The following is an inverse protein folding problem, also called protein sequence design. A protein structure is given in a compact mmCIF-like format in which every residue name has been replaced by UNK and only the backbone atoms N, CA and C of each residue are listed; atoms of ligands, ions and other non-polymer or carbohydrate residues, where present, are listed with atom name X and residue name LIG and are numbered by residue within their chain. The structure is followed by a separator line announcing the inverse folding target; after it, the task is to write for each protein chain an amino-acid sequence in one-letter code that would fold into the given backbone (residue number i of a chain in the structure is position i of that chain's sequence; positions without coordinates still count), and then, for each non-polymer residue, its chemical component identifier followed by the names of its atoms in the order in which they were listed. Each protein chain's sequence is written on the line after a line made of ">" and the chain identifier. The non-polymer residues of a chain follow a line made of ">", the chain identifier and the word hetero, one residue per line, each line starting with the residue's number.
data_IF_587900471727
#
_entry.id   IF_587900471727
#
_cell.length_a   1.000
_cell.length_b   1.000
_cell.length_c   1.000
_cell.angle_alpha   90.00
_cell.angle_beta   90.00
_cell.angle_gamma   90.00
#
_symmetry.space_group_name_H-M   'P 1'
#
loop_
_entity.id
_entity.type
_entity.pdbx_description
1 polymer ?
#
# COMPACT_ATOMS: atom_id res chain seq x y z
N UNK A 1 54.60 6.31 70.24
CA UNK A 1 53.86 5.18 70.50
C UNK A 1 52.39 5.50 70.02
N UNK A 2 51.93 4.71 69.08
CA UNK A 2 50.52 3.83 68.75
C UNK A 2 50.41 4.16 67.81
N UNK A 3 50.57 2.86 66.56
CA UNK A 3 50.14 2.48 65.54
C UNK A 3 48.54 1.75 65.53
N UNK A 4 48.15 2.41 64.97
CA UNK A 4 46.78 1.74 64.79
C UNK A 4 46.73 1.57 63.35
N UNK A 5 46.12 0.07 62.98
CA UNK A 5 45.90 -0.09 61.78
C UNK A 5 44.54 -0.62 61.74
N UNK A 6 44.17 -0.83 59.99
CA UNK A 6 42.76 -1.56 59.76
C UNK A 6 41.63 -0.73 58.95
N UNK A 7 40.66 -0.66 57.91
CA UNK A 7 40.57 -2.01 56.80
C UNK A 7 40.25 -1.16 55.83
N UNK A 8 40.88 -1.77 54.70
CA UNK A 8 39.97 -1.70 53.10
C UNK A 8 38.73 -2.52 53.07
N UNK A 9 37.80 -1.66 52.98
CA UNK A 9 36.71 -2.93 52.22
C UNK A 9 36.30 -2.89 50.84
N UNK A 10 36.24 -3.37 50.32
CA UNK A 10 36.12 -3.84 48.66
C UNK A 10 34.97 -3.68 48.36
N UNK A 11 34.16 -2.96 48.43
CA UNK A 11 32.92 -3.04 47.41
C UNK A 11 32.64 -3.12 46.51
N UNK A 12 32.81 -4.91 46.38
CA UNK A 12 32.33 -5.28 44.53
C UNK A 12 30.33 -4.48 44.32
N UNK A 13 30.95 -3.43 43.62
CA UNK A 13 29.50 -3.02 42.75
C UNK A 13 29.19 -3.86 41.35
N UNK A 14 27.87 -4.80 42.22
CA UNK A 14 27.67 -5.56 41.17
C UNK A 14 26.56 -4.68 39.92
N UNK A 15 27.01 -4.24 38.40
CA UNK A 15 26.21 -3.71 38.01
C UNK A 15 25.12 -4.91 37.01
N UNK A 16 23.52 -4.39 37.77
CA UNK A 16 22.53 -4.89 36.87
C UNK A 16 22.78 -4.31 35.68
N UNK A 17 22.94 -5.16 34.87
CA UNK A 17 22.55 -4.90 33.46
C UNK A 17 21.09 -4.58 33.22
N UNK A 18 20.30 -4.09 33.27
CA UNK A 18 18.94 -4.13 32.68
C UNK A 18 18.63 -3.62 31.38
N UNK A 19 18.81 -5.32 30.78
CA UNK A 19 18.32 -5.49 29.41
C UNK A 19 16.72 -5.01 29.44
N UNK A 20 16.67 -3.63 28.67
CA UNK A 20 15.28 -2.60 28.36
C UNK A 20 15.04 -3.66 27.44
N UNK A 21 14.17 -4.38 27.27
CA UNK A 21 13.33 -4.42 25.73
C UNK A 21 12.96 -4.05 25.07
N UNK A 22 13.28 -4.24 23.52
CA UNK A 22 13.05 -3.20 22.75
C UNK A 22 11.37 -2.87 22.87
N UNK A 23 11.35 -1.13 23.43
CA UNK A 23 9.93 -0.66 22.24
C UNK A 23 8.91 -0.96 21.91
N UNK A 24 8.56 -1.87 21.16
CA UNK A 24 7.64 -1.80 19.83
C UNK A 24 7.66 -0.22 19.22
N UNK A 25 8.84 0.68 18.92
CA UNK A 25 8.44 2.04 18.50
C UNK A 25 7.12 2.18 18.09
N UNK A 26 6.33 2.79 19.09
CA UNK A 26 5.00 3.45 18.81
C UNK A 26 4.50 3.97 17.22
N UNK A 27 3.21 3.94 16.57
CA UNK A 27 3.36 3.88 15.56
C UNK A 27 3.73 5.74 15.21
N UNK A 28 4.21 5.47 14.07
CA UNK A 28 4.28 6.87 13.63
C UNK A 28 3.26 7.93 13.58
N UNK A 29 2.76 8.70 14.05
CA UNK A 29 1.16 9.44 13.97
C UNK A 29 1.10 9.94 13.17
N UNK A 30 1.95 9.89 11.87
CA UNK A 30 1.64 10.44 10.71
C UNK A 30 1.97 9.01 9.48
N UNK A 31 1.97 7.89 10.23
CA UNK A 31 1.36 6.52 9.65
C UNK A 31 0.34 6.81 8.41
N UNK A 32 -0.02 6.77 7.28
CA UNK A 32 -1.43 6.20 6.78
C UNK A 32 -1.20 4.86 6.22
N UNK A 33 -2.07 4.37 6.66
CA UNK A 33 -2.90 2.87 5.81
C UNK A 33 -4.47 2.91 5.87
N UNK A 34 -4.05 2.31 4.55
CA UNK A 34 -5.20 1.94 3.74
C UNK A 34 -5.17 0.03 3.64
N UNK A 35 -6.69 -0.22 2.66
CA UNK A 35 -7.13 -1.20 1.92
C UNK A 35 -8.12 -1.08 0.60
N UNK A 36 -7.47 -1.69 -0.05
CA UNK A 36 -8.86 -2.46 -0.83
C UNK A 36 -9.38 -3.65 -1.34
N UNK A 37 -10.24 -4.04 -0.56
CA UNK A 37 -10.73 -5.92 -0.59
C UNK A 37 -11.88 -5.76 -1.56
N UNK A 38 -11.24 -6.72 -2.54
CA UNK A 38 -12.15 -7.45 -3.60
C UNK A 38 -12.68 -8.77 -2.89
N UNK A 39 -13.94 -9.03 -3.13
CA UNK A 39 -15.13 -9.50 -2.42
C UNK A 39 -15.38 -10.21 -3.27
N UNK A 40 -15.67 -10.11 -4.68
CA UNK A 40 -16.45 -10.37 -5.96
C UNK A 40 -15.59 -11.76 -6.96
N UNK A 41 -15.85 -11.22 -8.47
CA UNK A 41 -14.71 -12.06 -9.13
C UNK A 41 -13.76 -12.80 -8.96
N UNK A 42 -13.08 -11.28 -8.66
CA UNK A 42 -12.02 -11.26 -8.19
C UNK A 42 -11.38 -11.19 -6.42
N UNK A 43 -11.01 -12.41 -5.87
CA UNK A 43 -10.82 -11.78 -4.35
C UNK A 43 -9.68 -11.77 -3.92
N UNK A 44 -9.29 -10.82 -2.72
CA UNK A 44 -8.17 -10.14 -2.65
C UNK A 44 -7.94 -9.13 -1.56
N UNK A 45 -6.80 -8.50 -1.33
CA UNK A 45 -6.46 -7.16 -0.95
C UNK A 45 -5.16 -6.50 -2.02
N UNK A 46 -5.38 -5.32 -1.85
CA UNK A 46 -4.57 -4.18 -2.14
C UNK A 46 -4.47 -3.66 -1.21
N UNK A 47 -2.66 -3.51 -0.55
CA UNK A 47 -2.90 -2.76 0.92
C UNK A 47 -1.68 -1.50 0.70
N UNK A 48 -1.81 -0.05 1.09
CA UNK A 48 -0.92 0.91 1.27
C UNK A 48 -0.41 1.41 2.27
N UNK A 49 0.68 1.76 2.13
CA UNK A 49 1.17 2.07 3.73
C UNK A 49 2.29 2.95 3.43
N UNK A 50 2.13 4.30 3.63
CA UNK A 50 3.35 5.33 4.23
C UNK A 50 3.50 5.78 5.83
N UNK A 51 4.71 5.22 6.01
CA UNK A 51 5.51 5.29 6.99
C UNK A 51 5.36 7.04 7.57
N UNK A 52 4.91 7.84 7.27
CA UNK A 52 4.91 9.20 7.90
C UNK A 52 6.12 10.25 7.30
N UNK A 53 6.96 9.25 6.29
CA UNK A 53 8.04 9.84 6.02
C UNK A 53 7.98 10.81 4.41
N UNK A 54 6.92 10.73 3.89
CA UNK A 54 6.23 11.21 2.59
C UNK A 54 6.76 10.96 1.24
N UNK A 55 8.05 9.67 1.43
CA UNK A 55 8.87 9.83 0.59
C UNK A 55 7.92 8.07 -0.17
N UNK A 56 7.51 7.89 0.28
CA UNK A 56 6.74 6.61 -0.77
C UNK A 56 5.46 5.67 -0.46
N UNK A 57 4.55 5.30 -1.14
CA UNK A 57 3.65 4.48 -0.78
C UNK A 57 4.57 2.55 -0.71
N UNK A 58 4.20 2.05 0.17
CA UNK A 58 4.48 0.50 -0.11
C UNK A 58 2.86 0.22 -0.30
N UNK A 59 2.96 -0.61 -1.45
CA UNK A 59 1.92 -1.30 -1.90
C UNK A 59 2.35 -2.58 -2.17
N UNK A 60 1.55 -3.70 -1.40
CA UNK A 60 0.76 -4.75 -1.01
C UNK A 60 -0.02 -5.87 -1.98
N UNK A 61 0.13 -6.21 -3.44
CA UNK A 61 -1.30 -7.05 -3.74
C UNK A 61 -1.00 -8.02 -3.50
N UNK A 62 -2.03 -8.72 -2.58
CA UNK A 62 -2.47 -10.30 -2.51
C UNK A 62 -3.87 -10.56 -3.24
N UNK A 63 -3.58 -11.20 -4.35
CA UNK A 63 -4.95 -11.80 -5.25
C UNK A 63 -5.39 -13.15 -5.08
N UNK A 64 -6.13 -13.72 -4.39
CA UNK A 64 -6.39 -15.11 -4.21
C UNK A 64 -7.25 -15.60 -5.34
N UNK A 65 -7.76 -14.80 -6.32
CA UNK A 65 -8.70 -15.99 -7.43
C UNK A 65 -9.15 -14.35 -8.29
N UNK A 66 -9.67 -15.05 -9.61
CA UNK A 66 -10.17 -14.30 -10.54
C UNK A 66 -9.15 -13.79 -11.87
N UNK A 67 -8.47 -13.76 -11.90
CA UNK A 67 -7.61 -13.53 -12.79
C UNK A 67 -6.86 -15.09 -13.73
N UNK A 68 -8.01 -15.53 -14.04
CA UNK A 68 -7.49 -17.32 -14.69
C UNK A 68 -7.26 -17.20 -15.78
N UNK A 69 -7.00 -16.08 -16.60
CA UNK A 69 -6.49 -16.06 -18.53
C UNK A 69 -4.88 -16.06 -18.02
N UNK A 70 -4.47 -17.12 -18.24
CA UNK A 70 -2.71 -17.32 -17.96
C UNK A 70 -2.16 -16.19 -18.68
N UNK A 71 -2.30 -15.91 -20.00
CA UNK A 71 -1.72 -14.75 -20.63
C UNK A 71 -2.66 -13.77 -20.41
N UNK A 72 -3.10 -13.04 -19.68
CA UNK A 72 -3.64 -12.12 -19.87
C UNK A 72 -3.32 -10.69 -18.71
N UNK A 73 -3.28 -9.97 -19.38
CA UNK A 73 -2.65 -8.55 -18.60
C UNK A 73 -3.68 -8.05 -18.20
N UNK A 74 -3.46 -7.33 -17.14
CA UNK A 74 -4.75 -6.71 -16.19
C UNK A 74 -4.42 -5.53 -15.65
N UNK A 75 -4.99 -4.35 -16.37
CA UNK A 75 -4.82 -3.31 -15.91
C UNK A 75 -4.80 -2.88 -14.94
N UNK A 76 -4.87 -1.93 -13.71
CA UNK A 76 -5.37 -1.84 -12.57
C UNK A 76 -4.82 -0.14 -12.29
N UNK A 77 -5.91 0.38 -11.58
CA UNK A 77 -5.45 1.93 -11.55
C UNK A 77 -6.56 2.39 -10.03
N UNK A 78 -6.01 3.45 -9.75
CA UNK A 78 -6.87 4.11 -8.58
C UNK A 78 -7.90 5.26 -9.23
N UNK A 79 -8.90 4.98 -8.81
CA UNK A 79 -10.27 5.23 -9.38
C UNK A 79 -10.24 6.53 -9.14
N UNK A 80 -11.56 8.06 -9.59
CA UNK A 80 -11.75 9.51 -8.86
C UNK A 80 -12.64 8.91 -7.60
N UNK A 81 -13.73 8.18 -7.93
CA UNK A 81 -15.35 8.25 -6.92
C UNK A 81 -15.02 6.51 -6.67
N UNK A 82 -15.48 6.04 -4.98
CA UNK A 82 -15.83 4.89 -4.46
C UNK A 82 -16.98 4.11 -5.17
N UNK A 83 -16.64 3.08 -5.91
CA UNK A 83 -17.58 2.20 -5.94
C UNK A 83 -18.67 2.25 -5.20
N UNK A 84 -19.93 2.99 -6.16
CA UNK A 84 -21.36 2.67 -5.38
C UNK A 84 -21.56 1.46 -4.88
N UNK A 85 -23.28 1.85 -4.06
CA UNK A 85 -23.67 0.77 -3.18
C UNK A 85 -23.91 -0.34 -4.73
N UNK A 86 -23.98 0.53 -5.89
CA UNK A 86 -24.58 -0.57 -6.83
C UNK A 86 -23.86 -1.86 -7.47
N UNK A 87 -23.04 -1.20 -6.74
CA UNK A 87 -21.26 -2.38 -7.32
C UNK A 87 -20.80 -2.46 -8.77
N UNK A 88 -21.08 -0.85 -9.29
CA UNK A 88 -21.01 -1.00 -10.89
C UNK A 88 -19.78 0.01 -10.66
N UNK A 89 -18.87 -0.71 -11.49
CA UNK A 89 -16.90 -0.05 -11.75
C UNK A 89 -17.12 1.11 -12.34
N UNK A 90 -18.05 1.15 -13.45
CA UNK A 90 -17.84 2.00 -14.62
C UNK A 90 -18.62 3.25 -13.67
N UNK A 91 -19.23 3.68 -12.55
CA UNK A 91 -19.38 5.09 -11.81
C UNK A 91 -18.43 5.38 -11.28
N UNK A 92 -17.09 4.55 -10.91
CA UNK A 92 -15.86 4.95 -10.32
C UNK A 92 -14.85 6.74 -10.59
N UNK A 93 -15.64 6.81 -12.62
CA UNK A 93 -15.22 8.03 -12.75
C UNK A 93 -13.68 7.29 -13.64
N UNK A 94 -13.11 8.12 -14.24
CA UNK A 94 -11.79 8.47 -14.64
C UNK A 94 -10.87 8.01 -13.88
N UNK A 95 -9.65 7.89 -14.15
CA UNK A 95 -8.52 7.43 -13.44
C UNK A 95 -7.77 8.92 -12.35
N UNK A 96 -7.84 8.32 -11.50
CA UNK A 96 -7.21 9.46 -10.39
C UNK A 96 -5.54 10.01 -10.46
N UNK A 97 -6.16 11.52 -11.32
CA UNK A 97 -4.83 12.27 -11.70
C UNK A 97 -5.17 13.62 -11.06
N UNK A 98 -4.50 14.21 -10.27
CA UNK A 98 -4.93 15.08 -9.42
C UNK A 98 -3.77 16.36 -10.29
N UNK A 99 -2.96 15.73 -10.85
CA UNK A 99 -1.67 17.02 -12.06
C UNK A 99 -2.34 16.77 -13.34
N UNK A 100 -3.77 16.44 -13.67
CA UNK A 100 -4.36 16.65 -14.94
C UNK A 100 -3.93 15.67 -16.09
N UNK A 101 -3.23 14.62 -15.86
CA UNK A 101 -3.14 13.85 -17.47
C UNK A 101 -4.18 12.47 -17.66
N UNK A 102 -4.51 13.57 -18.73
CA UNK A 102 -5.66 12.33 -19.32
C UNK A 102 -5.80 11.05 -19.47
N UNK A 103 -6.76 10.67 -19.17
CA UNK A 103 -7.22 8.90 -19.50
C UNK A 103 -6.68 9.05 -20.90
N UNK A 104 -6.15 7.53 -20.40
CA UNK A 104 -5.21 6.82 -21.80
C UNK A 104 -4.31 7.69 -22.26
N UNK A 105 -3.58 8.44 -21.28
CA UNK A 105 -1.91 8.79 -21.67
C UNK A 105 -1.26 7.69 -21.22
N UNK A 106 -0.64 7.41 -22.72
CA UNK A 106 0.62 6.20 -22.13
C UNK A 106 1.49 6.71 -20.73
N UNK A 107 1.92 5.56 -19.79
CA UNK A 107 2.63 5.92 -18.88
C UNK A 107 4.44 5.19 -19.41
N UNK A 108 5.21 6.03 -18.72
CA UNK A 108 6.31 5.43 -19.24
C UNK A 108 7.59 4.69 -17.60
N UNK A 109 7.27 3.83 -17.25
CA UNK A 109 7.84 3.66 -15.93
C UNK A 109 8.90 3.65 -15.76
N UNK A 110 9.93 4.65 -16.95
CA UNK A 110 11.21 4.99 -17.03
C UNK A 110 11.06 6.88 -16.61
N UNK A 111 10.16 6.96 -16.56
CA UNK A 111 9.64 8.64 -16.47
C UNK A 111 7.96 8.88 -15.56
N UNK A 112 8.52 7.91 -14.70
CA UNK A 112 6.71 7.94 -13.60
C UNK A 112 6.77 9.03 -12.99
N UNK A 113 6.90 10.08 -13.06
CA UNK A 113 6.58 11.33 -13.09
C UNK A 113 5.63 12.33 -13.93
N UNK A 114 5.81 11.45 -15.22
CA UNK A 114 4.84 12.34 -16.14
C UNK A 114 3.14 11.51 -16.45
N UNK A 115 3.07 10.02 -15.32
CA UNK A 115 2.32 9.06 -15.35
C UNK A 115 0.83 9.91 -14.26
N UNK A 116 -0.31 9.22 -14.84
CA UNK A 116 -1.57 9.38 -13.68
C UNK A 116 -0.75 9.21 -12.36
N UNK A 117 -1.26 9.98 -10.93
CA UNK A 117 -1.31 9.47 -9.71
C UNK A 117 -1.50 8.01 -9.72
N UNK A 118 -2.96 7.70 -10.18
CA UNK A 118 -3.64 6.82 -10.19
C UNK A 118 -3.22 5.34 -10.98
N UNK A 119 -2.19 5.73 -12.04
CA UNK A 119 -2.07 4.50 -12.87
C UNK A 119 -0.90 3.78 -12.31
N UNK A 120 -1.08 2.55 -11.53
CA UNK A 120 -0.43 1.77 -11.24
C UNK A 120 0.17 0.72 -11.67
N UNK A 121 -0.32 0.17 -12.73
CA UNK A 121 0.13 -0.76 -13.70
C UNK A 121 0.80 -0.50 -14.92
N UNK A 122 1.25 1.82 -15.50
CA UNK A 122 1.41 1.70 -16.24
C UNK A 122 3.16 2.43 -15.34
N UNK A 123 2.94 2.79 -13.90
CA UNK A 123 4.02 1.95 -13.41
C UNK A 123 4.89 1.22 -12.72
N UNK A 124 4.36 -0.02 -12.75
CA UNK A 124 4.76 -1.07 -11.34
C UNK A 124 4.34 -2.52 -12.37
N UNK A 125 3.52 -1.90 -13.65
CA UNK A 125 3.40 -3.59 -14.49
C UNK A 125 2.15 -3.76 -14.03
N UNK A 126 1.62 -4.66 -15.57
CA UNK A 126 0.08 -5.33 -15.32
C UNK A 126 0.02 -6.62 -14.12
N UNK A 127 -0.69 -6.53 -14.11
CA UNK A 127 -1.40 -7.94 -13.11
C UNK A 127 -1.20 -9.19 -13.97
N UNK A 128 -0.39 -10.09 -13.98
CA UNK A 128 -0.56 -11.57 -14.46
C UNK A 128 -1.81 -11.79 -14.36
N UNK A 129 -2.28 -12.88 -14.96
CA UNK A 129 -3.36 -13.71 -14.96
C UNK A 129 -2.38 -14.76 -13.97
N UNK A 130 -3.37 -15.83 -13.23
CA UNK A 130 -2.54 -16.87 -12.23
C UNK A 130 -3.82 -18.18 -12.18
N UNK A 131 -3.03 -18.94 -11.97
CA UNK A 131 -3.75 -20.48 -11.46
C UNK A 131 -4.90 -20.33 -10.78
N UNK A 132 -6.00 -20.97 -10.71
CA UNK A 132 -6.78 -20.94 -9.45
C UNK A 132 -6.03 -22.22 -8.15
N UNK A 133 -6.32 -21.26 -7.22
CA UNK A 133 -5.91 -22.35 -5.95
C UNK A 133 -4.64 -21.14 -5.59
N UNK A 134 -3.91 -20.56 -6.34
CA UNK A 134 -2.59 -19.80 -6.34
C UNK A 134 -3.04 -18.95 -5.93
N UNK A 135 -1.51 -18.14 -4.90
CA UNK A 135 -2.07 -16.51 -4.87
C UNK A 135 -1.09 -15.54 -5.37
N UNK A 136 -1.65 -14.63 -6.54
CA UNK A 136 -0.62 -13.78 -6.60
C UNK A 136 0.05 -12.46 -5.63
N UNK A 137 0.82 -12.44 -5.72
CA UNK A 137 1.95 -11.81 -4.49
C UNK A 137 2.71 -10.74 -5.45
N UNK A 138 1.96 -9.08 -5.25
CA UNK A 138 3.57 -8.13 -5.15
C UNK A 138 3.79 -7.15 -4.33
N UNK A 139 4.66 -6.27 -4.53
CA UNK A 139 5.01 -5.89 -3.92
C UNK A 139 6.10 -4.33 -4.34
N UNK A 140 5.94 -3.31 -4.10
CA UNK A 140 6.80 -2.22 -4.51
C UNK A 140 6.14 -1.10 -4.04
N UNK A 141 7.05 -0.19 -4.41
CA UNK A 141 6.82 1.38 -3.58
C UNK A 141 6.41 2.36 -4.73
N UNK A 142 5.51 3.26 -4.53
CA UNK A 142 4.95 4.02 -5.56
C UNK A 142 5.48 5.98 -4.61
N UNK A 143 6.05 6.63 -5.31
CA UNK A 143 6.36 7.69 -4.78
C UNK A 143 5.53 8.56 -4.88
N UNK A 144 4.14 8.60 -5.76
CA UNK A 144 3.30 9.80 -6.69
C UNK A 144 2.17 9.57 -5.65
N UNK A 145 1.47 8.47 -5.00
CA UNK A 145 0.25 8.17 -3.60
C UNK A 145 0.18 9.70 -3.17
N UNK A 146 -0.56 10.48 -3.16
CA UNK A 146 -1.32 11.07 -1.99
C UNK A 146 -1.97 10.62 -1.22
N UNK A 147 -2.00 11.06 0.16
CA UNK A 147 -2.66 11.06 1.10
C UNK A 147 -3.09 11.98 1.93
N UNK A 148 -2.61 13.07 2.19
CA UNK A 148 -3.34 14.60 3.01
C UNK A 148 -3.55 15.16 1.35
N UNK A 149 -4.72 15.74 1.89
CA UNK A 149 -5.36 16.73 0.68
C UNK A 149 -7.11 15.70 0.18
N UNK A 150 -8.22 16.47 0.19
CA UNK A 150 -9.48 15.40 -0.32
C UNK A 150 -9.39 15.06 -2.28
N UNK A 151 -8.70 16.54 -2.71
CA UNK A 151 -8.76 16.22 -4.36
C UNK A 151 -7.76 15.04 -4.79
N UNK A 152 -6.35 15.06 -3.82
CA UNK A 152 -4.97 14.19 -4.43
C UNK A 152 -5.02 13.10 -3.66
N UNK A 153 -6.21 12.84 -2.33
CA UNK A 153 -5.51 11.50 -1.83
C UNK A 153 -6.17 10.43 -2.23
N UNK A 154 -5.82 9.20 -2.01
CA UNK A 154 -6.38 8.00 -2.56
C UNK A 154 -7.47 7.65 -1.63
N UNK A 155 -7.59 8.08 -0.25
CA UNK A 155 -9.35 7.22 0.75
C UNK A 155 -10.17 8.29 0.24
N UNK A 156 -10.82 7.22 -0.07
CA UNK A 156 -12.55 7.35 -0.54
C UNK A 156 -12.57 7.26 -1.65
N UNK A 157 -11.44 6.59 -2.49
CA UNK A 157 -11.64 6.26 -4.11
C UNK A 157 -11.46 4.78 -3.90
N UNK A 158 -11.59 4.26 -5.08
CA UNK A 158 -11.50 3.19 -5.56
C UNK A 158 -9.94 2.14 -6.09
N UNK A 159 -9.77 0.97 -5.95
CA UNK A 159 -8.95 0.63 -7.47
C UNK A 159 -9.89 -0.30 -7.92
N UNK A 160 -9.54 0.00 -9.13
CA UNK A 160 -10.34 -0.98 -10.29
C UNK A 160 -8.92 -1.84 -11.40
N UNK A 161 -9.89 -3.05 -11.34
CA UNK A 161 -8.84 -4.06 -12.03
C UNK A 161 -9.60 -4.13 -13.54
N UNK A 162 -9.39 -4.28 -14.59
CA UNK A 162 -9.01 -3.90 -15.78
C UNK A 162 -8.64 -5.22 -16.79
N UNK A 163 -9.79 -5.91 -17.66
CA UNK A 163 -9.51 -6.80 -18.74
C UNK A 163 -8.28 -6.32 -19.21
N UNK A 164 -7.41 -6.58 -20.51
CA UNK A 164 -6.48 -6.27 -21.66
C UNK A 164 -7.23 -5.50 -22.38
N UNK A 165 -8.66 -5.65 -22.70
CA UNK A 165 -9.17 -4.23 -23.80
C UNK A 165 -9.45 -3.24 -23.06
N UNK A 166 -9.71 -3.24 -22.06
CA UNK A 166 -9.54 -1.76 -20.89
C UNK A 166 -11.60 -1.78 -20.41
N UNK A 167 -11.99 -2.58 -20.09
CA UNK A 167 -13.12 -2.99 -20.19
C UNK A 167 -12.93 -3.11 -18.68
N UNK A 168 -13.38 -2.26 -16.96
CA UNK A 168 -13.64 -2.48 -16.29
C UNK A 168 -14.26 -3.95 -15.54
N UNK A 169 -13.33 -4.82 -14.75
CA UNK A 169 -13.35 -6.25 -14.44
C UNK A 169 -13.75 -6.37 -13.10
N UNK A 170 -13.33 -5.60 -12.29
CA UNK A 170 -13.31 -5.58 -11.01
C UNK A 170 -13.03 -4.49 -10.35
N UNK A 171 -13.76 -3.92 -8.93
CA UNK A 171 -13.59 -2.73 -8.13
C UNK A 171 -13.17 -3.16 -6.64
N UNK A 172 -12.56 -2.36 -6.19
CA UNK A 172 -13.08 -2.44 -4.69
C UNK A 172 -12.57 -0.70 -4.09
N UNK A 173 -13.56 -0.51 -2.86
CA UNK A 173 -13.36 0.62 -2.18
C UNK A 173 -11.75 1.07 -1.57
N UNK A 174 -11.36 1.89 -1.47
CA UNK A 174 -10.13 2.28 -0.38
C UNK A 174 -10.67 2.67 0.82
N UNK A 175 -10.10 2.07 1.65
CA UNK A 175 -10.75 2.10 3.11
C UNK A 175 -9.73 2.59 3.79
N UNK A 176 -9.43 3.45 4.79
CA UNK A 176 -8.56 3.54 6.18
C UNK A 176 -8.36 2.63 7.24
N UNK A 177 -7.36 1.97 7.28
CA UNK A 177 -7.00 1.25 8.61
C UNK A 177 -6.15 -0.10 7.71
N UNK A 178 -6.44 -1.74 8.46
CA UNK A 178 -6.15 -2.67 8.03
C UNK A 178 -7.41 -3.14 7.50
N UNK A 179 -6.97 -3.97 6.71
CA UNK A 179 -8.40 -5.03 6.34
C UNK A 179 -8.75 -5.81 7.53
N UNK A 180 -10.18 -6.01 7.44
CA UNK A 180 -11.20 -6.26 8.78
C UNK A 180 -10.91 -8.24 8.29
#
# INVERSE_FOLDING_TARGET
>A
MNMLLSILVLLLSSTLLTSSLPVPDSPNPSTHIAYAQFTGVVTGTINFREDGSQTFTNVIVQLYSGLTNLTGQYAYHIHQYPVPNSGDCNLTGGHLSPSGYPDGAPCDPNIPNLCQEGDLSGKHGKLPGFPSGQILYRQYQDPYLKWVNPTDTIFGRSVVIHYPNGTRYACANIYAGYPE
#
